data_IF_387263298921
#
_entry.id   IF_387263298921
#
_cell.length_a   1.000
_cell.length_b   1.000
_cell.length_c   1.000
_cell.angle_alpha   90.00
_cell.angle_beta   90.00
_cell.angle_gamma   90.00
#
_symmetry.space_group_name_H-M   'P 1'
#
loop_
_entity.id
_entity.type
_entity.pdbx_description
1 polymer ?
#
# COMPACT_ATOMS: atom_id res chain seq x y z
N UNK A 1 4.22 14.27 5.99
CA UNK A 1 3.39 13.32 6.18
C UNK A 1 2.06 13.24 5.29
N UNK A 2 1.59 12.37 4.35
CA UNK A 2 0.29 12.28 3.22
C UNK A 2 -0.68 11.32 4.10
N UNK A 3 -1.59 11.66 3.78
CA UNK A 3 -2.95 10.63 3.90
C UNK A 3 -3.42 9.43 3.33
N UNK A 4 -3.57 8.53 3.65
CA UNK A 4 -4.09 7.06 3.44
C UNK A 4 -4.88 7.82 2.33
N UNK A 5 -6.47 8.03 2.99
CA UNK A 5 -7.71 8.76 2.55
C UNK A 5 -7.47 9.47 1.39
N UNK A 6 -6.52 10.84 1.29
CA UNK A 6 -6.39 11.63 0.23
C UNK A 6 -6.07 11.39 -1.03
N UNK A 7 -4.70 9.99 -0.43
CA UNK A 7 -3.94 9.24 -1.54
C UNK A 7 -4.74 8.23 -2.47
N UNK A 8 -5.87 7.97 -2.26
CA UNK A 8 -6.37 6.54 -2.74
C UNK A 8 -7.59 7.23 -2.82
N UNK A 9 -8.24 8.22 -2.33
CA UNK A 9 -9.41 9.15 -2.26
C UNK A 9 -10.82 7.83 -1.60
N UNK A 10 -10.14 7.46 -0.58
CA UNK A 10 -10.82 6.66 0.44
C UNK A 10 -11.58 7.43 1.21
N UNK A 11 -12.80 7.63 1.53
CA UNK A 11 -13.68 8.97 2.36
C UNK A 11 -14.09 7.77 3.88
N UNK A 12 -14.19 6.45 2.97
CA UNK A 12 -15.21 5.74 4.16
C UNK A 12 -13.89 5.60 4.76
N UNK A 13 -12.46 5.04 4.98
CA UNK A 13 -11.48 5.32 6.12
C UNK A 13 -11.85 5.97 7.26
N UNK A 14 -12.51 5.53 7.98
CA UNK A 14 -12.73 6.95 9.41
C UNK A 14 -11.45 7.19 9.98
N UNK A 15 -10.28 6.74 10.14
CA UNK A 15 -8.96 7.08 11.01
C UNK A 15 -8.44 7.43 9.67
N UNK A 16 -7.81 8.88 9.36
CA UNK A 16 -6.73 9.04 8.82
C UNK A 16 -5.67 8.86 9.45
N UNK A 17 -4.79 8.19 8.27
CA UNK A 17 -3.67 7.14 8.52
C UNK A 17 -2.35 8.08 7.81
N UNK A 18 -1.33 8.46 8.93
CA UNK A 18 -0.42 9.12 8.19
C UNK A 18 0.70 8.51 7.86
N UNK A 19 1.46 8.56 6.70
CA UNK A 19 2.45 8.11 5.90
C UNK A 19 3.54 8.52 6.13
N UNK A 20 4.58 8.30 6.26
CA UNK A 20 6.05 8.86 6.08
C UNK A 20 6.58 8.80 4.45
N UNK A 21 6.96 7.40 4.35
CA UNK A 21 7.20 7.20 3.07
C UNK A 21 6.72 5.86 2.62
N UNK A 22 7.13 6.02 0.97
CA UNK A 22 7.05 4.61 -0.06
C UNK A 22 7.86 3.79 0.21
N UNK A 23 7.62 2.78 0.36
CA UNK A 23 8.76 1.68 0.34
C UNK A 23 8.22 0.36 -0.77
N UNK A 24 8.87 0.16 -1.39
CA UNK A 24 8.21 -1.05 -2.26
C UNK A 24 9.45 -2.58 -1.51
N UNK A 25 10.63 -2.33 -0.94
CA UNK A 25 11.74 -3.45 -0.30
C UNK A 25 11.12 -3.65 1.06
N UNK A 26 10.51 -4.98 1.66
CA UNK A 26 9.37 -4.99 2.85
C UNK A 26 10.85 -4.97 4.24
N UNK A 27 11.86 -5.47 3.05
CA UNK A 27 13.00 -5.33 4.39
C UNK A 27 13.61 -3.79 4.62
N UNK A 28 13.09 -2.67 3.93
CA UNK A 28 13.12 -1.65 3.93
C UNK A 28 12.09 -0.68 5.09
N UNK A 29 10.89 -1.58 4.86
CA UNK A 29 9.89 -0.81 5.97
C UNK A 29 10.05 -0.63 6.99
N UNK A 30 9.73 0.94 7.47
CA UNK A 30 9.70 1.08 9.03
C UNK A 30 8.27 1.63 9.67
N UNK A 31 8.07 1.99 10.61
CA UNK A 31 6.92 2.38 11.44
C UNK A 31 6.59 3.73 10.42
N UNK A 32 5.26 3.80 10.26
CA UNK A 32 4.58 4.99 9.59
C UNK A 32 5.13 4.52 8.10
N UNK A 33 5.92 3.82 7.58
CA UNK A 33 5.31 3.78 6.23
C UNK A 33 4.62 3.39 5.56
N UNK A 34 4.23 3.35 4.11
CA UNK A 34 2.97 2.90 3.13
C UNK A 34 3.85 1.64 2.53
N UNK A 35 3.83 0.08 2.47
CA UNK A 35 4.16 -0.66 1.37
C UNK A 35 3.63 -0.57 0.73
N UNK A 36 4.36 -0.81 -0.79
CA UNK A 36 3.62 -1.18 -2.08
C UNK A 36 4.37 -2.19 -2.53
N UNK A 37 3.36 -3.12 -2.77
CA UNK A 37 3.09 -4.86 -2.79
C UNK A 37 2.53 -5.01 -4.32
N UNK A 38 4.20 -4.96 -5.45
CA UNK A 38 3.45 -4.59 -6.61
C UNK A 38 4.03 -6.29 -7.29
N UNK A 39 3.06 -6.72 -7.85
CA UNK A 39 3.13 -7.92 -8.51
C UNK A 39 4.52 -8.20 -9.68
N UNK A 40 5.87 -8.20 -9.24
CA UNK A 40 6.64 -8.32 -10.46
C UNK A 40 6.44 -9.54 -11.52
N UNK A 41 7.57 -9.80 -12.25
CA UNK A 41 7.82 -11.00 -13.32
C UNK A 41 8.20 -12.17 -12.53
N UNK A 42 8.96 -11.75 -11.63
CA UNK A 42 9.72 -12.98 -10.89
C UNK A 42 9.16 -12.95 -9.64
N UNK A 43 8.61 -12.08 -8.97
CA UNK A 43 8.65 -12.22 -7.42
C UNK A 43 7.30 -11.39 -7.22
N UNK A 44 6.22 -12.18 -6.57
CA UNK A 44 5.21 -11.59 -6.15
C UNK A 44 5.05 -10.94 -4.86
N UNK A 45 4.92 -9.41 -4.94
CA UNK A 45 4.92 -8.25 -3.99
C UNK A 45 4.12 -8.90 -2.48
N UNK A 46 3.18 -9.30 -3.01
CA UNK A 46 2.07 -9.35 -2.02
C UNK A 46 2.65 -10.62 -1.43
N UNK A 47 2.87 -11.42 -1.42
CA UNK A 47 3.57 -12.59 -0.05
C UNK A 47 4.49 -11.86 0.60
N UNK A 48 5.27 -10.62 0.62
CA UNK A 48 5.98 -9.83 1.66
C UNK A 48 4.73 -9.16 2.45
N UNK A 49 3.68 -8.57 2.36
CA UNK A 49 2.50 -7.78 3.11
C UNK A 49 2.77 -8.39 4.57
N UNK A 50 2.89 -9.70 4.50
CA UNK A 50 3.24 -9.90 6.39
C UNK A 50 4.46 -9.54 6.91
N UNK A 51 5.41 -9.76 6.51
CA UNK A 51 6.65 -9.02 6.66
C UNK A 51 6.73 -7.44 6.92
N UNK A 52 6.34 -6.99 5.92
CA UNK A 52 5.89 -5.47 6.11
C UNK A 52 5.23 -4.92 7.18
N UNK A 53 4.43 -5.53 7.77
CA UNK A 53 3.24 -5.20 8.87
C UNK A 53 3.93 -5.60 10.20
N UNK A 54 4.50 -6.66 10.08
CA UNK A 54 6.02 -7.12 11.36
C UNK A 54 6.81 -5.98 11.35
N UNK A 55 7.17 -5.27 10.34
CA UNK A 55 8.03 -3.94 10.13
C UNK A 55 7.21 -3.16 10.48
N UNK A 56 6.27 -2.47 10.91
CA UNK A 56 5.57 -1.76 11.18
C UNK A 56 4.83 -0.72 10.14
N UNK A 57 4.74 -1.38 8.82
CA UNK A 57 3.91 -0.21 7.82
C UNK A 57 2.35 -0.02 8.55
N UNK A 58 2.40 1.16 7.92
CA UNK A 58 0.73 2.24 8.21
C UNK A 58 0.20 1.50 7.63
N UNK A 59 0.28 1.54 6.61
CA UNK A 59 -0.83 0.71 5.26
C UNK A 59 0.26 -0.05 4.06
N UNK A 60 -0.28 -0.77 3.49
CA UNK A 60 -0.25 -1.79 2.67
C UNK A 60 -1.12 -1.08 1.16
N UNK A 61 -0.28 -1.35 -0.26
CA UNK A 61 -0.95 -1.22 -1.63
C UNK A 61 -0.58 -2.47 -1.99
N UNK A 62 -1.46 -3.26 -2.36
CA UNK A 62 -1.51 -4.63 -2.69
C UNK A 62 -1.64 -4.49 -4.53
N UNK A 63 -1.11 -4.85 -5.32
CA UNK A 63 -1.75 -5.33 -6.48
C UNK A 63 -2.51 -6.53 -6.83
N UNK A 64 -3.73 -5.81 -7.38
CA UNK A 64 -4.65 -7.26 -7.98
C UNK A 64 -4.90 -7.13 -9.80
N UNK A 65 -4.89 -8.72 -10.42
CA UNK A 65 -4.88 -8.51 -10.85
C UNK A 65 -7.03 -8.24 -11.82
N UNK A 66 -7.93 -8.53 -10.59
CA UNK A 66 -9.34 -8.35 -10.56
C UNK A 66 -9.22 -6.86 -10.60
N UNK A 67 -10.22 -6.21 -12.01
CA UNK A 67 -10.24 -4.46 -11.74
C UNK A 67 -11.65 -4.58 -10.73
N UNK A 68 -12.35 -5.67 -10.46
CA UNK A 68 -13.52 -5.43 -9.05
C UNK A 68 -12.95 -5.10 -8.03
N UNK A 69 -11.75 -5.38 -7.91
CA UNK A 69 -11.06 -5.18 -6.49
C UNK A 69 -10.32 -3.92 -5.65
N UNK A 70 -10.35 -3.27 -7.14
CA UNK A 70 -9.66 -1.82 -7.22
C UNK A 70 -10.49 -1.09 -6.38
N UNK A 71 -9.20 0.05 -5.44
CA UNK A 71 -9.28 0.49 -4.10
C UNK A 71 -10.31 -0.57 -2.66
N UNK A 72 -10.98 -1.95 -3.18
CA UNK A 72 -10.68 -2.52 -2.00
C UNK A 72 -9.83 -2.21 -0.79
N UNK A 73 -10.68 -2.50 0.39
CA UNK A 73 -10.37 -2.66 2.14
C UNK A 73 -10.12 -3.29 2.33
N UNK A 74 -9.35 -4.32 2.82
CA UNK A 74 -8.92 -5.38 3.93
C UNK A 74 -8.58 -4.90 4.70
N UNK A 75 -8.44 -5.31 6.56
CA UNK A 75 -7.40 -4.67 7.25
C UNK A 75 -7.07 -6.19 7.86
N UNK A 76 -5.99 -6.22 7.97
CA UNK A 76 -4.97 -7.18 8.61
C UNK A 76 -4.68 -6.84 9.89
N UNK A 77 -5.54 -7.42 10.87
CA UNK A 77 -5.38 -6.55 12.78
C UNK A 77 -5.74 -5.29 12.33
N UNK A 78 -4.83 -4.23 12.62
CA UNK A 78 -5.21 -2.49 12.34
C UNK A 78 -4.21 -1.76 11.20
N UNK A 79 -4.08 -3.18 10.26
CA UNK A 79 -2.99 -1.87 9.40
C UNK A 79 -4.32 -2.24 8.03
N UNK A 80 -4.60 -1.25 7.26
CA UNK A 80 -5.39 -1.43 6.08
C UNK A 80 -4.37 -1.93 4.94
N UNK A 81 -5.16 -2.91 4.05
CA UNK A 81 -4.94 -3.17 3.01
C UNK A 81 -5.62 -2.57 2.00
N UNK A 82 -4.96 -1.98 1.32
CA UNK A 82 -5.48 -1.36 -0.15
C UNK A 82 -5.17 -1.95 -1.27
N UNK A 83 -6.60 -2.98 -1.80
CA UNK A 83 -6.10 -3.69 -3.59
C UNK A 83 -6.38 -2.50 -4.38
N UNK A 84 -5.20 -2.79 -5.43
CA UNK A 84 -5.14 -1.46 -6.79
C UNK A 84 -4.80 -2.22 -7.97
N UNK A 85 -5.74 -2.49 -8.72
CA UNK A 85 -5.32 -2.43 -9.87
C UNK A 85 -4.47 -2.23 -10.85
N UNK A 86 -3.49 -2.80 -11.45
CA UNK A 86 -2.88 -2.66 -12.25
C UNK A 86 -1.67 -1.45 -11.40
N UNK A 87 -1.00 -1.70 -10.35
CA UNK A 87 -0.60 -0.53 -9.53
C UNK A 87 1.10 -0.49 -9.97
N UNK A 88 1.48 -1.45 -10.84
CA UNK A 88 2.57 -1.26 -11.39
C UNK A 88 3.19 -0.03 -12.81
N UNK A 89 1.57 0.34 -13.35
CA UNK A 89 1.47 0.89 -14.26
C UNK A 89 1.37 2.49 -13.72
N UNK A 90 0.54 2.36 -12.39
CA UNK A 90 0.73 3.81 -11.77
C UNK A 90 1.57 4.05 -10.77
N UNK A 91 2.73 3.16 -10.59
CA UNK A 91 3.51 3.75 -9.32
C UNK A 91 4.25 4.85 -9.53
N UNK A 92 5.08 5.64 -10.79
CA UNK A 92 5.44 6.40 -10.94
C UNK A 92 4.39 7.78 -10.39
N UNK A 93 3.20 8.10 -10.91
CA UNK A 93 2.65 9.13 -9.98
C UNK A 93 1.91 8.69 -8.24
N UNK A 94 1.97 7.59 -8.23
CA UNK A 94 2.66 7.47 -6.40
C UNK A 94 3.47 7.88 -6.18
N UNK A 95 4.65 7.50 -7.27
CA UNK A 95 5.91 8.05 -6.11
C UNK A 95 5.82 9.98 -6.10
N UNK A 96 5.03 10.39 -7.39
CA UNK A 96 5.34 11.90 -7.11
C UNK A 96 4.90 12.55 -6.30
N UNK A 97 3.81 11.81 -5.63
CA UNK A 97 2.95 12.12 -4.43
C UNK A 97 3.90 11.95 -2.76
N UNK A 98 4.98 11.19 -3.01
CA UNK A 98 5.74 11.27 -1.65
C UNK A 98 7.29 11.45 -1.99
N UNK A 99 7.72 12.55 -3.04
CA UNK A 99 8.58 12.99 -3.36
C UNK A 99 8.19 14.80 -2.39
#
# INVERSE_FOLDING_TARGET
MKKLTALFNLPELKNDIELHNMVLDSRKVKAGDLFVAIKGHQVDGNQFIDSALHSGASAVVSETELSSEHLTVEFIGNVPVVKYHQLARHLSSLADVFL
#
